data_IF_963703744955
#
_entry.id   IF_963703744955
#
_cell.length_a   1.000
_cell.length_b   1.000
_cell.length_c   1.000
_cell.angle_alpha   90.00
_cell.angle_beta   90.00
_cell.angle_gamma   90.00
#
_symmetry.space_group_name_H-M   'P 1'
#
loop_
_entity.id
_entity.type
_entity.pdbx_description
1 polymer ?
#
# COMPACT_ATOMS: atom_id res chain seq x y z
N UNK A 1 27.51 35.53 14.94
CA UNK A 1 27.35 34.59 14.76
C UNK A 1 28.33 33.43 13.74
N UNK A 2 29.29 32.77 14.00
CA UNK A 2 30.03 31.64 13.20
C UNK A 2 28.78 30.85 12.89
N UNK A 3 28.96 30.79 11.23
CA UNK A 3 28.15 29.40 10.87
C UNK A 3 28.81 28.21 10.82
N UNK A 4 28.03 27.28 11.36
CA UNK A 4 28.62 25.68 11.77
C UNK A 4 29.02 25.18 10.40
N UNK A 5 29.60 24.65 10.05
CA UNK A 5 30.16 24.12 8.52
C UNK A 5 28.67 22.87 8.85
N UNK A 6 28.02 22.59 7.80
CA UNK A 6 26.91 21.44 7.57
C UNK A 6 27.74 19.99 7.92
N UNK A 7 27.45 19.36 8.84
CA UNK A 7 27.90 18.22 8.27
C UNK A 7 27.71 17.34 7.39
N UNK A 8 28.51 16.81 6.44
CA UNK A 8 28.27 16.18 5.56
C UNK A 8 27.80 14.44 5.35
N UNK A 9 27.71 14.49 6.27
CA UNK A 9 26.97 13.30 6.72
C UNK A 9 25.95 12.76 6.50
N UNK A 10 24.81 13.46 7.18
CA UNK A 10 23.41 13.58 6.30
C UNK A 10 22.88 13.51 4.82
N UNK A 11 23.71 13.66 3.70
CA UNK A 11 23.21 13.49 2.65
C UNK A 11 23.64 12.23 2.23
N UNK A 12 24.52 11.76 2.61
CA UNK A 12 25.47 10.26 2.24
C UNK A 12 24.06 9.26 2.85
N UNK A 13 23.91 9.09 3.96
CA UNK A 13 22.74 8.60 4.42
C UNK A 13 21.39 8.00 4.00
N UNK A 14 21.05 9.45 3.40
CA UNK A 14 19.99 9.46 2.59
C UNK A 14 19.89 9.33 1.18
N UNK A 15 20.81 9.26 0.78
CA UNK A 15 20.93 8.43 -0.68
C UNK A 15 21.26 7.12 -0.64
N UNK A 16 21.90 6.30 0.44
CA UNK A 16 22.34 4.83 0.33
C UNK A 16 20.85 4.15 0.95
N UNK A 17 19.88 5.48 1.65
CA UNK A 17 18.33 4.83 1.93
C UNK A 17 17.90 4.78 0.65
N UNK A 18 17.70 5.59 -0.13
CA UNK A 18 17.20 5.62 -1.72
C UNK A 18 17.46 4.29 -2.29
N UNK A 19 18.92 4.18 -2.16
CA UNK A 19 19.59 3.47 -3.45
C UNK A 19 19.16 1.85 -2.84
N UNK A 20 18.97 1.11 -1.72
CA UNK A 20 19.04 0.68 -0.93
C UNK A 20 17.39 0.15 -1.43
N UNK A 21 16.47 1.35 -1.29
CA UNK A 21 15.20 0.87 -2.07
C UNK A 21 14.72 0.53 -2.83
N UNK A 22 14.93 1.30 -3.96
CA UNK A 22 15.21 1.47 -5.35
C UNK A 22 16.08 -0.13 -5.55
N UNK A 23 17.13 -0.48 -5.41
CA UNK A 23 17.39 -1.90 -5.68
C UNK A 23 16.86 -3.06 -5.24
N UNK A 24 16.04 -2.67 -4.26
CA UNK A 24 14.98 -3.76 -3.22
C UNK A 24 14.27 -4.00 -3.97
N UNK A 25 13.57 -2.59 -4.52
CA UNK A 25 12.28 -2.54 -5.52
C UNK A 25 12.78 -3.47 -7.17
N UNK A 26 13.74 -3.04 -7.71
CA UNK A 26 14.35 -3.56 -8.61
C UNK A 26 13.93 -5.23 -8.57
N UNK A 27 14.63 -5.73 -7.51
CA UNK A 27 14.71 -7.10 -6.62
C UNK A 27 13.47 -7.98 -6.61
N UNK A 28 12.64 -7.08 -5.97
CA UNK A 28 11.28 -7.61 -5.81
C UNK A 28 10.58 -7.84 -7.20
N UNK A 29 10.62 -6.69 -8.01
CA UNK A 29 9.64 -6.61 -9.57
C UNK A 29 10.00 -8.10 -9.78
N UNK A 30 11.38 -8.15 -9.97
CA UNK A 30 12.00 -9.29 -10.65
C UNK A 30 11.57 -10.50 -10.11
N UNK A 31 11.27 -10.79 -8.69
CA UNK A 31 10.81 -11.92 -8.14
C UNK A 31 9.39 -11.92 -8.53
N UNK A 32 8.66 -10.83 -8.29
CA UNK A 32 7.46 -10.92 -8.41
C UNK A 32 6.91 -11.22 -10.11
N UNK A 33 7.75 -10.85 -11.22
CA UNK A 33 7.56 -11.21 -12.22
C UNK A 33 8.01 -12.74 -12.71
N UNK A 34 8.37 -13.36 -12.15
CA UNK A 34 8.78 -14.81 -12.54
C UNK A 34 7.87 -15.33 -11.83
N UNK A 35 7.90 -14.89 -10.43
CA UNK A 35 6.50 -15.98 -9.95
C UNK A 35 4.94 -15.45 -10.09
N UNK A 36 4.71 -14.13 -10.70
CA UNK A 36 3.64 -13.57 -11.42
C UNK A 36 3.64 -14.88 -12.98
N UNK A 37 4.29 -14.69 -13.39
CA UNK A 37 3.88 -16.02 -14.76
C UNK A 37 3.81 -17.43 -13.87
N UNK A 38 4.67 -17.88 -13.25
CA UNK A 38 3.85 -19.23 -12.43
C UNK A 38 2.81 -19.33 -12.09
N UNK A 39 2.42 -17.90 -10.92
CA UNK A 39 0.63 -18.17 -10.61
C UNK A 39 0.02 -18.31 -11.61
N UNK A 40 0.12 -17.09 -12.82
CA UNK A 40 -0.83 -17.21 -14.08
C UNK A 40 -0.82 -18.98 -14.63
N UNK A 41 0.11 -19.21 -14.80
CA UNK A 41 0.03 -20.95 -15.97
C UNK A 41 -0.41 -22.01 -14.58
N UNK A 42 -0.37 -21.43 -13.04
CA UNK A 42 -0.94 -22.88 -12.13
C UNK A 42 -2.27 -22.45 -12.62
N UNK A 43 -2.84 -20.97 -12.09
CA UNK A 43 -3.91 -20.49 -12.26
C UNK A 43 -5.12 -20.71 -13.48
N UNK A 44 -4.40 -20.83 -14.72
CA UNK A 44 -4.92 -21.14 -15.83
C UNK A 44 -4.93 -22.30 -16.41
N UNK A 45 -3.94 -23.19 -16.01
CA UNK A 45 -3.90 -24.64 -16.28
C UNK A 45 -4.64 -25.70 -15.27
N UNK A 46 -4.90 -25.11 -13.77
CA UNK A 46 -5.82 -26.16 -12.97
C UNK A 46 -6.89 -25.64 -12.58
N UNK A 47 -7.41 -24.24 -12.57
CA UNK A 47 -8.07 -23.72 -12.39
C UNK A 47 -9.37 -22.89 -13.35
N UNK A 48 -8.49 -23.05 -14.12
CA UNK A 48 -9.21 -22.44 -15.61
C UNK A 48 -9.13 -20.28 -15.99
N UNK A 49 -9.60 -20.25 -16.93
CA UNK A 49 -9.30 -18.92 -17.03
C UNK A 49 -10.65 -17.94 -16.50
N UNK A 50 -11.74 -18.10 -16.14
CA UNK A 50 -12.65 -17.88 -15.56
C UNK A 50 -12.23 -17.61 -13.95
N UNK A 51 -11.01 -18.71 -12.93
CA UNK A 51 -11.05 -18.06 -12.15
C UNK A 51 -9.75 -17.03 -12.20
N UNK A 52 -8.42 -17.02 -13.72
CA UNK A 52 -8.03 -16.13 -13.39
C UNK A 52 -8.71 -14.48 -13.85
N UNK A 53 -9.95 -14.65 -14.64
CA UNK A 53 -10.26 -13.23 -15.11
C UNK A 53 -11.10 -13.14 -13.33
N UNK A 54 -11.70 -13.89 -13.03
CA UNK A 54 -12.66 -13.37 -11.25
C UNK A 54 -11.25 -12.73 -10.29
N UNK A 55 -10.36 -13.53 -10.64
CA UNK A 55 -9.42 -13.27 -9.77
C UNK A 55 -8.11 -11.63 -10.00
N UNK A 56 -8.48 -11.61 -11.44
CA UNK A 56 -8.22 -10.27 -11.66
C UNK A 56 -9.13 -9.03 -11.51
N UNK A 57 -10.41 -9.50 -11.39
CA UNK A 57 -11.49 -8.24 -11.18
C UNK A 57 -11.21 -7.99 -9.54
N UNK A 58 -11.46 -8.64 -8.93
CA UNK A 58 -11.45 -8.62 -7.21
C UNK A 58 -9.90 -8.53 -7.05
N UNK A 59 -8.96 -8.35 -7.70
CA UNK A 59 -7.79 -7.66 -7.11
C UNK A 59 -7.83 -5.85 -7.19
N UNK A 60 -8.81 -5.59 -7.92
CA UNK A 60 -8.65 -3.87 -8.30
C UNK A 60 -9.29 -3.26 -6.96
N UNK A 61 -10.53 -4.35 -6.34
CA UNK A 61 -10.62 -3.30 -5.05
C UNK A 61 -10.07 -2.59 -4.45
N UNK A 62 -8.80 -2.93 -3.54
CA UNK A 62 -7.82 -2.03 -3.33
C UNK A 62 -7.67 -0.38 -3.92
N UNK A 63 -7.55 -0.59 -5.10
CA UNK A 63 -7.48 0.75 -6.14
C UNK A 63 -8.85 1.26 -6.08
N UNK A 64 -9.91 0.62 -6.11
CA UNK A 64 -11.53 1.56 -6.19
C UNK A 64 -11.77 2.01 -5.07
N UNK A 65 -10.96 1.53 -3.76
CA UNK A 65 -11.41 2.47 -2.33
C UNK A 65 -9.88 2.71 -1.66
N UNK A 66 -9.31 3.71 -2.27
CA UNK A 66 -7.77 4.69 -2.02
C UNK A 66 -8.51 5.52 -0.84
N UNK A 67 -9.38 5.45 -0.35
CA UNK A 67 -9.90 6.28 0.98
C UNK A 67 -10.06 5.28 2.26
N UNK A 68 -9.66 3.93 2.29
CA UNK A 68 -9.75 3.35 3.05
C UNK A 68 -9.42 3.16 4.60
N UNK A 69 -7.95 4.02 4.52
CA UNK A 69 -6.73 4.46 5.21
C UNK A 69 -7.20 5.99 5.77
N UNK A 70 -8.18 6.69 5.36
CA UNK A 70 -8.78 7.94 5.62
C UNK A 70 -7.36 9.08 6.03
N UNK A 71 -6.46 8.63 5.15
CA UNK A 71 -4.84 9.46 5.16
C UNK A 71 -4.13 9.32 6.16
N UNK A 72 -4.52 8.40 7.25
CA UNK A 72 -4.27 8.20 8.31
C UNK A 72 -2.82 7.56 8.28
N UNK A 73 -2.33 6.73 7.42
CA UNK A 73 -1.07 6.37 6.87
C UNK A 73 0.11 7.32 6.64
N UNK A 74 -0.24 8.73 6.41
CA UNK A 74 0.78 9.89 6.46
C UNK A 74 1.34 10.52 7.73
N UNK A 75 -0.26 10.35 8.80
CA UNK A 75 -0.04 10.98 10.07
C UNK A 75 1.07 9.51 11.01
N UNK A 76 0.97 8.79 10.50
CA UNK A 76 1.77 7.56 11.23
C UNK A 76 2.97 7.47 10.77
N UNK A 77 3.24 7.82 9.53
CA UNK A 77 5.05 8.70 8.94
C UNK A 77 5.53 9.51 9.33
N UNK A 78 4.68 10.73 9.19
CA UNK A 78 4.93 12.09 9.98
C UNK A 78 5.82 12.01 11.39
N UNK A 79 4.54 11.27 12.07
CA UNK A 79 4.67 11.67 13.46
C UNK A 79 6.10 10.56 13.92
N UNK A 80 5.91 9.26 13.35
CA UNK A 80 7.15 8.29 13.52
C UNK A 80 8.55 8.65 13.12
N UNK A 81 9.00 9.18 12.13
CA UNK A 81 9.93 9.93 11.61
C UNK A 81 10.15 11.00 12.44
N UNK A 82 8.84 11.76 12.50
CA UNK A 82 9.92 13.24 13.34
C UNK A 82 10.24 12.84 15.27
N UNK A 83 10.01 11.61 15.57
CA UNK A 83 10.63 11.15 17.36
C UNK A 83 12.05 11.22 17.29
N UNK A 84 12.43 11.33 18.04
CA UNK A 84 14.16 11.25 18.05
C UNK A 84 14.07 10.18 19.29
N UNK A 85 12.98 10.10 20.38
CA UNK A 85 13.07 8.49 20.92
C UNK A 85 12.05 8.08 21.12
N UNK A 86 11.81 7.24 19.74
CA UNK A 86 10.70 6.83 19.48
C UNK A 86 10.14 5.61 20.39
N UNK A 87 11.03 4.72 21.05
CA UNK A 87 10.24 3.84 22.37
C UNK A 87 9.27 4.45 23.64
N UNK A 88 10.04 5.45 23.71
CA UNK A 88 8.95 6.64 24.96
C UNK A 88 8.15 7.72 24.29
N UNK A 89 8.08 7.74 23.20
CA UNK A 89 7.95 9.04 22.91
C UNK A 89 5.74 8.25 23.29
N UNK A 90 5.31 9.90 23.79
CA UNK A 90 3.50 9.65 24.15
C UNK A 90 3.05 10.16 23.03
N UNK A 91 3.57 11.11 22.06
CA UNK A 91 2.63 11.78 21.39
C UNK A 91 2.75 10.60 20.17
N UNK A 92 3.89 9.75 19.46
CA UNK A 92 3.51 8.35 18.84
C UNK A 92 2.60 7.71 19.04
N UNK A 93 2.84 7.71 20.76
CA UNK A 93 1.63 6.53 20.96
C UNK A 93 0.73 6.34 20.74
N UNK A 94 0.09 7.83 21.13
CA UNK A 94 -1.33 8.38 20.97
C UNK A 94 -2.07 8.48 19.79
N UNK A 95 -0.79 8.58 18.84
CA UNK A 95 -1.08 8.79 17.35
C UNK A 95 -1.16 7.93 16.86
N UNK A 96 -0.66 6.47 16.82
CA UNK A 96 -0.93 5.25 16.93
C UNK A 96 -1.92 4.28 17.45
N UNK A 97 -2.73 4.65 18.70
CA UNK A 97 -3.95 4.19 19.43
C UNK A 97 -5.12 4.80 18.60
N UNK A 98 -4.54 6.10 18.52
CA UNK A 98 -5.97 6.75 17.47
C UNK A 98 -5.96 6.04 16.11
N UNK A 99 -4.47 5.96 15.26
CA UNK A 99 -4.86 5.58 14.42
C UNK A 99 -5.42 4.05 13.56
N UNK A 100 -5.02 3.49 15.09
CA UNK A 100 -5.56 1.95 14.81
C UNK A 100 -7.01 1.48 15.24
N UNK A 101 -7.75 2.75 16.45
CA UNK A 101 -9.20 2.97 16.24
C UNK A 101 -9.78 3.51 15.19
N UNK A 102 -9.33 4.50 14.46
CA UNK A 102 -10.01 4.82 12.56
C UNK A 102 -9.79 3.66 12.15
N UNK A 103 -8.80 2.79 11.75
CA UNK A 103 -8.36 1.95 10.91
C UNK A 103 -9.58 0.92 11.56
N UNK A 104 -9.89 0.26 12.71
CA UNK A 104 -10.62 -0.23 12.74
C UNK A 104 -12.43 -0.01 12.57
N UNK A 105 -12.52 1.35 12.35
CA UNK A 105 -14.17 1.82 12.22
C UNK A 105 -13.98 1.75 10.94
N UNK A 106 -12.94 2.20 10.00
CA UNK A 106 -12.89 1.82 8.50
C UNK A 106 -13.12 0.02 8.41
N UNK A 107 -12.53 -0.32 8.79
CA UNK A 107 -12.59 -1.81 8.91
C UNK A 107 -13.53 -2.16 9.09
N UNK A 108 -14.31 -2.26 9.99
CA UNK A 108 -15.59 -2.48 10.02
C UNK A 108 -16.58 -2.32 9.18
N UNK A 109 -16.62 -0.88 9.00
CA UNK A 109 -17.55 -0.25 7.64
C UNK A 109 -17.68 -1.06 6.62
N UNK A 110 -16.38 -1.73 6.15
CA UNK A 110 -16.11 -1.79 4.96
C UNK A 110 -16.56 -3.82 5.03
N UNK A 111 -16.21 -4.28 6.08
CA UNK A 111 -16.34 -5.50 6.50
C UNK A 111 -17.89 -5.71 6.37
N UNK A 112 -19.09 -4.89 6.86
CA UNK A 112 -20.23 -4.48 6.94
C UNK A 112 -21.21 -4.50 5.29
N UNK A 113 -20.16 -3.72 5.17
CA UNK A 113 -20.70 -3.29 3.50
C UNK A 113 -20.46 -4.83 2.61
N UNK A 114 -19.51 -4.87 2.79
CA UNK A 114 -18.93 -6.51 1.81
C UNK A 114 -20.20 -7.48 2.28
N UNK A 115 -20.67 -7.43 3.52
CA UNK A 115 -20.99 -8.44 4.02
C UNK A 115 -22.99 -8.24 3.37
N UNK A 116 -23.51 -7.25 3.52
CA UNK A 116 -24.54 -6.35 3.40
C UNK A 116 -24.95 -6.38 1.73
N UNK A 117 -23.80 -6.23 0.54
CA UNK A 117 -24.00 -6.54 -0.63
C UNK A 117 -24.16 -7.83 -0.89
N UNK A 118 -23.15 -9.08 -0.13
CA UNK A 118 -22.96 -10.67 -0.29
C UNK A 118 -24.66 -11.00 0.03
N UNK A 119 -25.15 -10.49 0.90
CA UNK A 119 -26.92 -10.87 1.62
C UNK A 119 -28.11 -10.40 0.56
N UNK A 120 -27.73 -9.01 -0.19
CA UNK A 120 -28.53 -8.82 -1.23
C UNK A 120 -28.22 -9.38 -2.08
N UNK A 121 -27.01 -10.20 -2.57
CA UNK A 121 -26.70 -10.86 -4.02
C UNK A 121 -26.47 -9.71 -4.99
N UNK A 122 -25.76 -8.67 -4.63
CA UNK A 122 -25.65 -7.11 -5.28
C UNK A 122 -24.21 -7.31 -5.71
N UNK A 123 -23.39 -8.11 -5.77
CA UNK A 123 -21.94 -8.26 -6.53
C UNK A 123 -22.62 -8.41 -7.84
N UNK A 124 -23.05 -9.13 -8.65
CA UNK A 124 -22.99 -9.38 -10.27
C UNK A 124 -23.42 -8.28 -10.73
N UNK A 125 -24.30 -7.17 -10.41
CA UNK A 125 -24.73 -5.89 -10.86
C UNK A 125 -23.59 -4.57 -10.87
N UNK A 126 -22.71 -4.69 -9.68
CA UNK A 126 -21.38 -4.41 -9.26
C UNK A 126 -19.98 -4.58 -10.19
N UNK A 127 -20.43 -6.11 -10.23
CA UNK A 127 -18.56 -6.77 -10.84
C UNK A 127 -19.44 -7.30 -12.48
N UNK A 128 -20.49 -6.93 -12.62
CA UNK A 128 -20.98 -7.85 -13.98
C UNK A 128 -21.13 -9.20 -13.83
N UNK A 129 -21.88 -9.91 -15.06
CA UNK A 129 -22.16 -11.15 -14.93
C UNK A 129 -21.23 -12.16 -15.48
N UNK A 130 -19.56 -11.69 -15.46
CA UNK A 130 -18.97 -12.63 -15.52
C UNK A 130 -17.97 -13.34 -14.41
N UNK A 131 -19.02 -13.04 -13.63
CA UNK A 131 -18.42 -13.74 -12.05
C UNK A 131 -18.49 -15.36 -12.11
N UNK A 132 -18.08 -16.22 -11.61
CA UNK A 132 -18.24 -17.49 -11.17
C UNK A 132 -19.07 -18.14 -10.54
N UNK A 133 -20.05 -19.00 -10.75
CA UNK A 133 -20.90 -19.71 -9.82
C UNK A 133 -20.27 -19.25 -8.08
N UNK A 134 -21.16 -18.86 -7.39
CA UNK A 134 -20.06 -18.47 -5.87
C UNK A 134 -19.77 -17.17 -5.76
N UNK A 135 -19.34 -16.73 -6.86
CA UNK A 135 -17.87 -15.45 -7.15
C UNK A 135 -19.00 -14.27 -6.24
N UNK A 136 -19.97 -13.98 -5.71
CA UNK A 136 -20.55 -13.01 -4.93
C UNK A 136 -19.96 -13.66 -3.43
N UNK A 137 -19.73 -14.37 -3.05
CA UNK A 137 -18.99 -15.29 -1.85
C UNK A 137 -18.00 -15.07 -1.58
N UNK A 138 -17.24 -15.16 -2.84
CA UNK A 138 -15.94 -14.74 -3.01
C UNK A 138 -15.26 -13.73 -2.82
N UNK A 139 -16.23 -12.31 -3.66
CA UNK A 139 -15.71 -11.07 -3.73
C UNK A 139 -15.94 -10.54 -1.88
N UNK A 140 -17.32 -10.89 -1.07
CA UNK A 140 -17.64 -10.87 0.22
C UNK A 140 -16.74 -11.45 1.04
N UNK A 141 -15.70 -12.47 1.12
CA UNK A 141 -14.49 -13.09 1.96
C UNK A 141 -12.97 -12.32 1.66
N UNK A 142 -12.89 -11.72 0.26
CA UNK A 142 -12.15 -11.18 -0.07
C UNK A 142 -11.66 -9.56 0.15
N UNK A 143 -13.18 -9.23 0.24
CA UNK A 143 -13.45 -7.74 1.05
C UNK A 143 -13.24 -8.26 2.63
N UNK A 144 -13.75 -8.96 3.26
CA UNK A 144 -13.64 -9.22 4.61
C UNK A 144 -12.31 -9.53 4.97
N UNK A 145 -11.13 -9.99 4.50
CA UNK A 145 -9.87 -10.46 4.24
C UNK A 145 -8.99 -8.98 4.09
N UNK A 146 -9.86 -8.21 3.13
CA UNK A 146 -8.40 -6.79 2.75
C UNK A 146 -9.54 -6.06 4.00
N UNK A 147 -10.87 -6.06 4.68
CA UNK A 147 -10.76 -5.19 5.87
C UNK A 147 -10.07 -5.41 6.90
N UNK A 148 -10.05 -7.03 7.09
CA UNK A 148 -9.16 -7.57 8.47
C UNK A 148 -7.74 -7.07 8.25
N UNK A 149 -7.39 -7.01 6.94
CA UNK A 149 -6.05 -6.39 6.75
C UNK A 149 -5.67 -4.50 7.36
N UNK A 150 -6.15 -4.20 7.17
CA UNK A 150 -5.86 -2.40 7.04
C UNK A 150 -5.58 -2.57 8.77
N UNK A 151 -6.08 -2.83 9.58
CA UNK A 151 -5.53 -2.14 11.02
C UNK A 151 -4.06 -3.14 11.36
N UNK A 152 -3.34 -3.68 10.62
CA UNK A 152 -2.32 -4.33 10.40
C UNK A 152 -0.96 -3.80 9.63
N UNK A 153 -2.14 -2.87 8.32
CA UNK A 153 -1.37 -1.64 7.47
C UNK A 153 0.04 -0.80 8.28
N UNK A 154 -0.40 -0.64 9.34
CA UNK A 154 -0.37 0.27 10.74
C UNK A 154 1.48 -0.39 10.77
N UNK A 155 1.82 -1.43 10.90
CA UNK A 155 3.54 -1.54 10.85
C UNK A 155 3.76 -1.31 9.46
N UNK A 156 3.49 -1.51 8.54
CA UNK A 156 4.29 -1.31 7.12
C UNK A 156 4.86 0.57 7.34
N UNK A 157 3.46 1.36 7.83
CA UNK A 157 3.77 2.48 8.00
C UNK A 157 4.76 3.21 9.09
N UNK A 158 4.86 2.48 9.88
CA UNK A 158 5.54 2.47 11.23
C UNK A 158 7.16 2.23 10.63
N UNK A 159 7.25 0.69 10.21
CA UNK A 159 8.26 0.49 9.21
C UNK A 159 9.16 1.77 8.14
N UNK A 160 8.34 2.62 7.52
CA UNK A 160 8.40 3.57 6.37
C UNK A 160 8.87 4.64 7.39
N UNK A 161 8.01 5.08 8.34
CA UNK A 161 8.14 6.34 9.26
C UNK A 161 9.80 6.14 9.77
N UNK A 162 10.21 4.94 10.10
CA UNK A 162 11.64 4.58 10.99
C UNK A 162 12.94 4.70 9.49
N UNK A 163 12.16 4.85 8.42
CA UNK A 163 13.26 5.21 7.33
C UNK A 163 14.08 3.55 7.06
N UNK A 164 13.14 2.93 7.01
CA UNK A 164 13.31 1.00 6.57
C UNK A 164 12.80 0.85 5.29
N UNK A 165 12.07 1.69 4.52
CA UNK A 165 11.15 1.70 3.29
C UNK A 165 11.96 0.29 2.64
N UNK A 166 13.01 0.13 2.46
CA UNK A 166 13.77 -0.90 1.84
C UNK A 166 13.34 -2.35 2.66
N UNK A 167 13.34 -2.30 3.82
CA UNK A 167 12.35 -3.43 4.58
C UNK A 167 11.12 -3.83 4.34
N UNK A 168 10.30 -2.83 4.47
CA UNK A 168 8.85 -2.78 3.52
C UNK A 168 8.72 -3.57 2.22
N UNK A 169 9.57 -2.57 1.51
CA UNK A 169 9.64 -2.84 -0.20
C UNK A 169 10.27 -4.89 -0.18
N UNK A 170 11.25 -5.67 0.54
CA UNK A 170 11.29 -6.04 0.68
C UNK A 170 9.76 -6.98 1.05
N UNK A 171 9.40 -7.10 2.41
CA UNK A 171 8.25 -7.72 2.54
C UNK A 171 7.23 -8.15 1.39
N UNK A 172 7.02 -6.86 0.84
CA UNK A 172 5.69 -7.00 -0.32
C UNK A 172 6.14 -8.34 -1.15
N UNK A 173 7.75 -8.61 -1.39
CA UNK A 173 8.17 -9.57 -2.50
C UNK A 173 8.11 -11.17 -2.08
N UNK A 174 7.35 -11.01 -0.74
CA UNK A 174 6.84 -12.32 -0.04
C UNK A 174 5.14 -12.34 -1.20
N UNK A 175 4.88 -11.86 -1.50
CA UNK A 175 3.37 -11.88 -1.58
C UNK A 175 3.34 -13.06 -3.08
N UNK A 176 3.97 -12.75 -3.71
CA UNK A 176 3.83 -13.76 -5.11
C UNK A 176 4.51 -15.37 -4.71
N UNK A 177 5.95 -15.27 -4.81
CA UNK A 177 6.07 -16.34 -3.74
C UNK A 177 5.22 -16.95 -2.27
N UNK A 178 4.16 -16.41 -1.72
CA UNK A 178 3.30 -16.91 -0.80
C UNK A 178 2.27 -17.32 -1.98
N UNK A 179 1.54 -16.82 -2.30
CA UNK A 179 0.42 -17.17 -2.89
C UNK A 179 0.88 -18.46 -4.32
N UNK A 180 2.37 -18.40 -4.75
CA UNK A 180 2.57 -19.47 -5.20
C UNK A 180 2.39 -21.34 -4.07
N UNK A 181 2.98 -21.19 -3.15
CA UNK A 181 3.14 -22.24 -2.20
C UNK A 181 1.22 -22.13 -2.01
N UNK A 182 0.39 -20.99 -1.95
CA UNK A 182 -1.08 -21.53 -1.45
C UNK A 182 -1.51 -22.22 -2.51
N UNK A 183 -1.13 -22.05 -3.69
CA UNK A 183 -2.04 -22.37 -5.39
C UNK A 183 -1.13 -23.67 -5.54
N UNK A 184 0.00 -24.26 -4.90
CA UNK A 184 0.53 -25.36 -5.73
C UNK A 184 0.34 -26.05 -4.07
N UNK A 185 -0.46 -26.18 -3.13
CA UNK A 185 -0.46 -26.57 -1.95
C UNK A 185 -2.63 -27.24 -2.30
N UNK A 186 -3.19 -26.29 -2.58
CA UNK A 186 -4.08 -26.07 -3.32
C UNK A 186 -4.27 -27.50 -4.49
N UNK A 187 -3.38 -26.92 -4.86
CA UNK A 187 -3.12 -28.24 -6.84
C UNK A 187 -3.05 -29.88 -5.91
N UNK A 188 -1.99 -29.92 -5.20
CA UNK A 188 -1.95 -31.09 -4.51
C UNK A 188 -2.65 -31.91 -3.38
N UNK A 189 -3.51 -31.16 -3.51
CA UNK A 189 -4.29 -31.55 -2.01
C UNK A 189 -5.84 -31.65 -3.08
N UNK A 190 -5.93 -31.57 -4.37
CA UNK A 190 -6.75 -31.92 -5.32
C UNK A 190 -8.45 -31.15 -5.12
N UNK A 191 -8.17 -29.67 -4.27
CA UNK A 191 -9.30 -28.95 -4.37
C UNK A 191 -9.42 -28.14 -5.64
N UNK A 192 -10.64 -28.47 -5.87
CA UNK A 192 -11.25 -27.97 -7.01
C UNK A 192 -11.94 -26.18 -6.55
N UNK A 193 -11.14 -25.43 -6.47
CA UNK A 193 -11.10 -23.93 -5.88
C UNK A 193 -10.99 -23.00 -6.59
N UNK A 194 -11.37 -22.94 -7.63
CA UNK A 194 -11.33 -21.51 -8.51
C UNK A 194 -11.90 -20.41 -8.08
N UNK A 195 -12.61 -20.47 -7.35
CA UNK A 195 -13.56 -19.15 -6.46
C UNK A 195 -12.19 -18.92 -4.98
N UNK A 196 -11.84 -20.30 -4.56
CA UNK A 196 -10.52 -19.89 -3.54
C UNK A 196 -9.29 -18.93 -3.84
N UNK A 197 -8.92 -18.55 -5.28
CA UNK A 197 -7.60 -18.55 -6.30
C UNK A 197 -7.52 -17.08 -5.37
N UNK A 198 -9.13 -15.64 -5.26
CA UNK A 198 -9.12 -14.42 -5.29
C UNK A 198 -8.55 -14.37 -3.81
N UNK A 199 -9.16 -15.20 -2.86
CA UNK A 199 -8.89 -15.12 -1.48
C UNK A 199 -7.39 -15.53 -0.93
N UNK A 200 -6.90 -16.77 -1.74
CA UNK A 200 -5.51 -16.50 -1.37
C UNK A 200 -4.77 -15.44 -1.67
N UNK A 201 -5.02 -14.93 -2.50
CA UNK A 201 -4.43 -13.97 -3.36
C UNK A 201 -4.42 -12.35 -2.15
N UNK A 202 -5.66 -12.38 -1.52
CA UNK A 202 -5.64 -11.44 -0.33
C UNK A 202 -5.10 -11.89 0.82
N UNK A 203 -5.19 -13.15 1.27
CA UNK A 203 -4.14 -13.78 2.35
C UNK A 203 -2.69 -13.40 2.39
N UNK A 204 -2.15 -13.64 1.00
CA UNK A 204 -0.93 -13.44 0.70
C UNK A 204 -0.39 -11.99 0.96
N UNK A 205 -1.11 -11.24 0.84
CA UNK A 205 -1.44 -9.54 1.15
C UNK A 205 -0.89 -9.35 2.35
N UNK A 206 -2.06 -9.99 3.11
CA UNK A 206 -2.23 -9.73 4.33
C UNK A 206 -0.82 -10.33 5.27
N UNK A 207 -0.30 -11.40 4.99
CA UNK A 207 0.60 -12.05 5.12
C UNK A 207 1.88 -10.90 5.31
N UNK A 208 1.96 -10.06 4.24
CA UNK A 208 2.90 -9.06 4.40
C UNK A 208 2.47 -8.18 5.45
N UNK A 209 1.15 -7.80 6.05
CA UNK A 209 0.91 -6.60 6.86
C UNK A 209 1.31 -7.37 7.88
N UNK A 210 0.95 -8.77 8.15
CA UNK A 210 1.60 -9.30 9.37
C UNK A 210 2.95 -9.39 9.89
N UNK A 211 4.04 -9.68 8.62
CA UNK A 211 5.40 -9.81 8.76
C UNK A 211 5.53 -8.32 9.13
N UNK A 212 5.22 -7.11 8.42
CA UNK A 212 5.51 -5.67 9.09
C UNK A 212 4.73 -5.45 10.19
N UNK A 213 4.07 -6.21 10.85
CA UNK A 213 3.43 -5.29 12.08
C UNK A 213 4.04 -6.33 12.96
N UNK A 214 4.62 -7.72 12.52
CA UNK A 214 5.65 -8.21 13.52
C UNK A 214 7.13 -7.71 13.64
N UNK A 215 7.41 -6.87 12.80
CA UNK A 215 8.88 -6.28 12.87
C UNK A 215 8.69 -5.02 12.93
N UNK A 216 7.61 -4.35 13.06
CA UNK A 216 7.66 -2.64 13.53
C UNK A 216 7.61 -2.91 15.19
N UNK A 217 6.42 -4.17 15.66
CA UNK A 217 6.83 -4.24 17.22
C UNK A 217 7.91 -4.76 17.84
N UNK A 218 8.62 -5.92 17.02
CA UNK A 218 9.93 -6.22 17.61
C UNK A 218 10.98 -4.77 17.72
N UNK A 219 10.65 -3.61 16.39
CA UNK A 219 11.50 -2.95 16.47
C UNK A 219 11.40 -1.65 17.41
N UNK A 220 9.88 -1.52 17.97
CA UNK A 220 9.42 -0.23 18.69
C UNK A 220 8.94 -0.72 19.80
N UNK A 221 9.23 -2.07 20.47
CA UNK A 221 9.01 -2.00 22.16
C UNK A 221 9.49 -1.16 22.89
N UNK A 222 8.51 -0.81 24.00
CA UNK A 222 7.48 -1.40 24.35
C UNK A 222 6.30 -0.55 23.70
N UNK A 223 6.31 0.49 23.10
CA UNK A 223 5.56 1.28 22.66
C UNK A 223 4.27 0.60 21.76
N UNK A 224 4.48 0.29 20.74
CA UNK A 224 3.56 -0.78 19.49
C UNK A 224 2.50 -1.57 20.67
N UNK A 225 2.84 -2.21 21.74
CA UNK A 225 2.37 -2.69 22.51
C UNK A 225 0.99 -2.21 23.42
N UNK A 226 2.14 -0.71 24.33
CA UNK A 226 1.01 -0.26 24.83
C UNK A 226 0.22 0.59 23.98
N UNK A 227 0.45 1.11 22.76
CA UNK A 227 -0.79 1.45 21.90
C UNK A 227 -1.92 0.68 22.04
N UNK A 228 -1.48 -0.31 21.79
CA UNK A 228 -2.71 -1.34 21.37
C UNK A 228 -3.40 -1.92 22.36
N UNK A 229 -2.64 -1.57 23.91
CA UNK A 229 -3.21 -2.27 24.90
C UNK A 229 -4.27 -0.75 25.29
N UNK A 230 -4.21 0.54 24.81
CA UNK A 230 -4.56 1.34 25.30
C UNK A 230 -5.85 1.75 24.09
N UNK A 231 -5.97 1.09 22.96
CA UNK A 231 -7.13 0.76 21.73
C UNK A 231 -8.21 0.86 22.57
N UNK A 232 -8.65 -0.16 23.55
CA UNK A 232 -10.27 -0.36 24.14
C UNK A 232 -10.32 0.61 24.98
N UNK A 233 -8.90 1.34 26.16
CA UNK A 233 -9.20 2.63 26.73
C UNK A 233 -9.91 4.14 26.28
N UNK A 234 -10.99 4.20 25.47
CA UNK A 234 -11.28 5.35 24.74
C UNK A 234 -11.81 6.15 26.09
N UNK A 235 -12.12 6.09 27.32
CA UNK A 235 -12.38 7.05 28.15
C UNK A 235 -11.25 7.59 28.82
N UNK A 236 -9.99 6.80 28.32
CA UNK A 236 -8.56 7.17 29.61
C UNK A 236 -7.28 7.54 28.68
N UNK A 237 -7.63 7.34 27.76
CA UNK A 237 -6.55 7.98 26.54
C UNK A 237 -7.39 8.43 25.34
N UNK A 238 -7.61 9.77 25.47
CA UNK A 238 -8.16 10.97 24.14
C UNK A 238 -7.61 10.78 23.00
N UNK A 239 -7.99 10.35 21.76
CA UNK A 239 -7.58 10.76 20.61
C UNK A 239 -6.64 11.90 20.26
N UNK A 240 -5.73 11.65 19.42
CA UNK A 240 -5.05 12.97 18.99
C UNK A 240 -5.56 13.71 17.58
N UNK A 241 -6.05 15.15 17.55
CA UNK A 241 -6.68 15.83 16.48
C UNK A 241 -5.66 15.38 15.18
N UNK A 242 -6.51 14.52 14.29
CA UNK A 242 -4.98 13.95 13.04
C UNK A 242 -5.83 14.68 11.67
N UNK A 243 -6.54 15.33 11.62
CA UNK A 243 -7.63 15.98 10.87
C UNK A 243 -6.64 17.25 9.91
N UNK A 244 -5.56 17.81 10.58
CA UNK A 244 -4.71 18.67 9.87
C UNK A 244 -4.29 17.99 8.83
N UNK A 245 -3.36 17.14 8.84
CA UNK A 245 -2.83 16.04 8.20
C UNK A 245 -3.34 14.63 7.51
N UNK A 246 -4.17 13.85 7.90
CA UNK A 246 -5.36 13.05 7.52
C UNK A 246 -5.66 13.97 6.55
N UNK A 247 -6.56 14.96 6.40
CA UNK A 247 -7.59 15.67 5.67
C UNK A 247 -7.01 15.89 4.32
N UNK A 248 -6.13 16.92 4.14
CA UNK A 248 -5.13 16.71 3.01
C UNK A 248 -4.69 15.53 1.73
N UNK A 249 -4.09 14.72 2.94
CA UNK A 249 -4.22 13.63 2.33
C UNK A 249 -4.95 12.62 1.99
N UNK A 250 -6.51 12.70 2.59
CA UNK A 250 -7.53 12.32 1.86
C UNK A 250 -8.28 12.47 0.84
N UNK A 251 -7.85 14.36 0.43
CA UNK A 251 -8.25 14.67 -0.41
C UNK A 251 -7.23 14.39 -1.88
N UNK A 252 -5.72 14.25 -1.35
CA UNK A 252 -5.61 13.85 -2.45
C UNK A 252 -5.16 12.56 -3.26
N UNK A 253 -5.73 11.34 -2.23
CA UNK A 253 -6.11 9.62 -2.52
C UNK A 253 -7.36 9.83 -3.26
N UNK A 254 -8.25 10.60 -2.95
CA UNK A 254 -9.59 10.79 -3.89
C UNK A 254 -9.31 11.21 -5.10
N UNK A 255 -8.76 12.73 -5.00
CA UNK A 255 -8.61 13.57 -6.49
C UNK A 255 -7.05 12.35 -7.40
N UNK A 256 -6.16 11.80 -7.07
CA UNK A 256 -5.35 11.39 -7.59
C UNK A 256 -5.75 10.24 -8.35
N UNK A 257 -6.27 9.20 -8.34
CA UNK A 257 -7.17 8.43 -8.84
C UNK A 257 -8.45 8.63 -10.06
N UNK A 258 -9.22 9.85 -9.35
CA UNK A 258 -9.92 10.82 -10.66
C UNK A 258 -9.25 11.16 -11.84
N UNK A 259 -8.24 12.17 -11.41
CA UNK A 259 -7.27 12.43 -12.29
C UNK A 259 -6.68 11.33 -13.49
N UNK A 260 -6.36 10.38 -12.82
CA UNK A 260 -5.20 9.22 -13.63
C UNK A 260 -6.39 8.46 -14.52
N UNK A 261 -7.82 8.32 -13.93
CA UNK A 261 -8.79 7.18 -15.02
C UNK A 261 -9.81 8.41 -15.64
N UNK A 262 -9.94 9.29 -15.50
CA UNK A 262 -10.03 10.64 -15.84
C UNK A 262 -10.26 10.87 -17.75
N UNK A 263 -8.72 10.88 -18.18
CA UNK A 263 -8.36 10.32 -19.91
C UNK A 263 -8.67 8.94 -20.16
N UNK A 264 -8.85 7.87 -19.87
CA UNK A 264 -9.61 6.81 -20.08
C UNK A 264 -10.76 6.67 -20.14
N UNK A 265 -11.68 7.25 -19.00
CA UNK A 265 -12.51 7.17 -19.08
C UNK A 265 -13.26 8.36 -20.54
N UNK A 266 -12.46 9.82 -20.43
CA UNK A 266 -12.61 10.36 -21.87
C UNK A 266 -12.64 9.62 -23.37
N UNK A 267 -11.52 8.52 -23.43
CA UNK A 267 -10.94 8.36 -24.56
C UNK A 267 -12.27 7.16 -25.06
N UNK A 268 -12.64 6.19 -23.94
CA UNK A 268 -13.41 5.48 -23.86
C UNK A 268 -14.77 6.09 -24.80
N UNK A 269 -15.26 6.50 -24.45
CA UNK A 269 -16.58 7.57 -25.17
C UNK A 269 -15.93 8.91 -26.45
N UNK A 270 -15.18 9.27 -25.96
CA UNK A 270 -14.47 10.20 -27.31
C UNK A 270 -13.81 9.73 -28.46
N UNK A 271 -13.24 8.56 -27.82
CA UNK A 271 -11.47 8.32 -29.21
C UNK A 271 -12.85 7.47 -30.04
N UNK A 272 -11.45 7.34 -31.14
CA UNK A 272 -11.67 6.85 -32.36
C UNK A 272 -11.54 5.09 -31.99
N UNK A 273 -11.84 3.90 -32.68
CA UNK A 273 -11.60 2.72 -32.64
C UNK A 273 -10.31 2.32 -32.38
N UNK A 274 -9.94 1.98 -31.36
CA UNK A 274 -8.49 1.54 -30.90
C UNK A 274 -7.67 2.81 -30.56
N UNK A 275 -7.98 3.84 -29.96
CA UNK A 275 -7.66 5.06 -29.29
C UNK A 275 -6.87 4.19 -27.75
N UNK A 276 -7.76 4.19 -27.37
CA UNK A 276 -7.97 3.31 -25.97
C UNK A 276 -6.56 2.52 -26.10
N UNK A 277 -6.70 1.67 -27.06
CA UNK A 277 -5.84 0.28 -26.59
C UNK A 277 -4.51 0.90 -27.15
N UNK A 278 -4.17 1.63 -27.82
CA UNK A 278 -2.91 2.93 -28.06
C UNK A 278 -2.40 3.44 -26.69
N UNK A 279 -3.38 3.89 -26.04
CA UNK A 279 -3.46 4.65 -24.84
C UNK A 279 -2.79 3.59 -24.11
N UNK A 280 -3.88 2.48 -23.62
CA UNK A 280 -3.21 1.60 -22.56
C UNK A 280 -1.95 1.20 -22.91
N UNK A 281 -1.48 0.68 -24.21
CA UNK A 281 0.29 0.19 -24.01
C UNK A 281 1.12 1.54 -23.99
N UNK A 282 0.50 2.57 -24.32
CA UNK A 282 1.80 4.18 -24.04
C UNK A 282 1.74 3.86 -22.23
N UNK A 283 0.70 3.80 -21.90
CA UNK A 283 0.22 3.97 -20.64
C UNK A 283 1.34 3.30 -19.52
N UNK A 284 1.01 1.80 -20.06
CA UNK A 284 1.73 0.68 -19.64
C UNK A 284 3.23 0.72 -19.08
N UNK A 285 3.84 1.33 -20.54
CA UNK A 285 5.31 1.61 -20.39
C UNK A 285 5.70 2.97 -19.57
N UNK A 286 4.42 3.91 -19.35
CA UNK A 286 5.12 4.87 -18.24
C UNK A 286 4.73 4.72 -16.45
N UNK A 287 3.78 3.89 -16.84
CA UNK A 287 3.60 3.49 -15.18
C UNK A 287 4.77 2.72 -14.79
N UNK A 288 5.59 1.60 -15.37
CA UNK A 288 6.69 1.21 -14.72
C UNK A 288 7.85 2.44 -14.07
N UNK A 289 7.79 3.90 -14.85
CA UNK A 289 8.45 5.22 -14.23
C UNK A 289 7.90 5.68 -13.41
N UNK A 290 6.98 5.83 -13.54
CA UNK A 290 5.88 6.33 -12.52
C UNK A 290 5.79 5.27 -11.32
N UNK A 291 6.28 4.29 -11.01
CA UNK A 291 5.99 3.45 -10.13
C UNK A 291 7.43 3.11 -9.76
N UNK A 292 8.91 3.65 -10.22
CA UNK A 292 9.78 4.06 -9.88
C UNK A 292 10.09 5.35 -9.14
N UNK A 293 10.02 6.34 -9.52
CA UNK A 293 9.66 7.73 -8.95
C UNK A 293 8.71 7.51 -7.58
N UNK A 294 7.74 6.90 -7.97
CA UNK A 294 6.61 6.78 -6.63
C UNK A 294 7.44 6.21 -5.59
N UNK A 295 8.24 5.06 -5.65
CA UNK A 295 8.98 4.23 -4.56
C UNK A 295 10.35 5.52 -3.88
N UNK A 296 10.71 5.94 -4.92
CA UNK A 296 11.98 6.72 -4.35
C UNK A 296 10.98 7.70 -3.40
N UNK A 297 9.96 8.25 -3.96
CA UNK A 297 9.54 9.37 -2.95
C UNK A 297 9.13 8.89 -1.57
N UNK A 298 8.59 7.76 -1.71
CA UNK A 298 8.45 7.23 -0.26
C UNK A 298 9.53 7.07 0.65
N UNK A 299 10.59 6.80 0.12
CA UNK A 299 12.14 6.45 0.64
C UNK A 299 12.21 7.89 0.84
N UNK A 300 12.30 8.97 0.40
CA UNK A 300 12.68 10.13 0.49
C UNK A 300 11.53 10.95 1.83
N UNK A 301 10.42 10.41 2.12
CA UNK A 301 9.35 11.40 2.99
C UNK A 301 9.69 11.23 4.26
N UNK A 302 10.28 9.87 5.12
CA UNK A 302 10.99 10.25 6.60
C UNK A 302 11.75 11.35 6.58
N UNK A 303 12.71 11.14 5.31
CA UNK A 303 13.80 12.38 5.34
C UNK A 303 13.29 14.03 5.30
N UNK A 304 12.25 14.09 4.97
CA UNK A 304 11.19 15.36 4.56
C UNK A 304 11.17 15.72 5.98
N UNK A 305 10.08 14.72 6.91
CA UNK A 305 9.19 14.75 7.93
C UNK A 305 10.44 15.04 9.26
N UNK A 306 11.97 14.13 9.01
CA UNK A 306 12.85 14.78 10.22
C UNK A 306 13.35 16.09 9.94
N UNK A 307 13.55 16.70 8.40
CA UNK A 307 14.01 17.59 8.44
C UNK A 307 12.97 19.23 9.02
N UNK A 308 11.90 18.47 8.71
CA UNK A 308 10.49 20.09 9.02
C UNK A 308 10.59 19.39 10.73
N UNK A 309 10.75 18.61 11.29
CA UNK A 309 10.49 18.26 12.71
C UNK A 309 11.66 19.39 13.56
N UNK A 310 12.93 19.43 12.48
CA UNK A 310 14.00 20.33 13.56
C UNK A 310 14.11 21.40 12.78
N UNK A 311 13.31 22.01 12.02
CA UNK A 311 12.92 23.49 11.16
C UNK A 311 13.85 23.61 10.25
N UNK A 312 14.40 22.81 9.72
CA UNK A 312 15.49 23.02 8.76
C UNK A 312 14.83 22.98 7.10
N UNK A 313 14.21 23.65 7.02
CA UNK A 313 13.42 24.00 5.25
C UNK A 313 14.15 23.93 4.35
N UNK A 314 15.54 24.41 4.45
CA UNK A 314 16.41 24.70 3.15
C UNK A 314 17.03 22.98 2.43
N UNK A 315 16.92 22.04 3.26
CA UNK A 315 18.19 21.03 2.72
C UNK A 315 16.80 19.95 1.96
N UNK A 316 15.69 20.25 2.27
CA UNK A 316 14.65 19.47 1.46
C UNK A 316 14.65 20.09 -0.50
N UNK A 317 14.52 21.24 0.06
CA UNK A 317 14.26 21.38 -1.16
C UNK A 317 15.15 21.28 -2.42
N UNK A 318 16.65 21.29 -2.29
CA UNK A 318 17.55 21.04 -2.88
C UNK A 318 17.80 19.59 -3.38
N UNK A 319 16.85 18.80 -2.83
CA UNK A 319 16.72 16.85 -2.52
C UNK A 319 15.60 17.16 -4.02
N UNK A 320 14.68 17.73 -3.31
CA UNK A 320 13.33 17.38 -4.12
C UNK A 320 13.49 17.67 -6.12
N UNK A 321 14.53 19.33 -5.60
CA UNK A 321 14.65 19.35 -7.48
C UNK A 321 15.62 18.49 -7.68
N UNK A 322 16.76 17.87 -7.46
CA UNK A 322 17.61 17.13 -7.88
C UNK A 322 16.76 15.69 -8.26
N UNK A 323 15.55 15.50 -7.85
CA UNK A 323 14.39 14.18 -7.63
C UNK A 323 14.03 14.24 -9.26
N UNK A 324 12.98 16.08 -8.93
CA UNK A 324 12.49 16.17 -10.39
C UNK A 324 13.28 16.53 -11.35
N UNK A 325 14.69 16.71 -11.83
CA UNK A 325 15.22 16.63 -12.30
C UNK A 325 15.47 15.42 -13.16
N UNK A 326 15.97 14.10 -12.39
CA UNK A 326 16.05 13.08 -12.47
C UNK A 326 15.07 12.09 -13.08
N UNK A 327 13.62 12.15 -12.41
CA UNK A 327 12.42 11.96 -13.32
C UNK A 327 12.02 12.65 -14.35
N UNK A 328 12.34 13.95 -14.70
CA UNK A 328 12.40 14.37 -16.00
C UNK A 328 13.47 13.83 -16.89
N UNK A 329 14.58 14.01 -16.51
CA UNK A 329 15.47 13.56 -17.75
C UNK A 329 15.05 11.53 -18.07
N UNK A 330 14.81 11.06 -16.84
CA UNK A 330 13.96 10.00 -17.62
C UNK A 330 13.41 9.38 -18.12
N UNK A 331 12.21 10.55 -17.91
CA UNK A 331 10.90 10.79 -19.01
C UNK A 331 11.34 11.49 -20.28
N UNK A 332 12.84 12.04 -20.46
CA UNK A 332 13.34 12.09 -21.99
C UNK A 332 13.58 11.27 -22.49
N UNK A 333 13.82 10.44 -22.15
CA UNK A 333 14.86 9.00 -22.78
C UNK A 333 13.67 8.11 -23.13
N UNK A 334 12.56 7.86 -22.84
CA UNK A 334 11.86 7.47 -23.07
C UNK A 334 10.37 8.02 -24.35
#
# INVERSE_FOLDING_TARGET
MPRTPAEPSSRSGAWASVQRTALSKVLVMGVAGVFGLINTRIIIGHFGTDAYAQNGLLATFPSLMPFTDLGIGAVILNTVAGSEDLPRDAVVRRTLTTAVRVLLISSLVIATTGVVLGLLGAWPTLLGEDLMDGGGTTATVCLLVYAAALPLSVGQRVIVGMGRSATQVISTGVVSPALTCMLLAAVVARLDAGNAVPVMSYLANTLVSLICIVVAWRATRPLLADAMRDVPRLRAVRGVRIIDTAGPQLVQSLVIPIAFQTDRLLLSHLGEDGSLAQYNLAAQLFNLLTQTVAVTGVAMWPHFAKARARGRIESPFAASTAFAGLGGALGLLL
#
